data_IF_436141241227
#
_entry.id   IF_436141241227
#
_cell.length_a   1.000
_cell.length_b   1.000
_cell.length_c   1.000
_cell.angle_alpha   90.00
_cell.angle_beta   90.00
_cell.angle_gamma   90.00
#
_symmetry.space_group_name_H-M   'P 1'
#
loop_
_entity.id
_entity.type
_entity.pdbx_description
1 polymer ?
#
# COMPACT_ATOMS: atom_id res chain seq x y z
N UNK A 1 -10.25 -21.23 -24.96
CA UNK A 1 -8.41 -21.36 -25.14
C UNK A 1 -8.40 -22.51 -25.90
N UNK A 2 -7.44 -23.25 -26.35
CA UNK A 2 -7.64 -24.33 -27.31
C UNK A 2 -7.03 -25.66 -25.93
N UNK A 3 -7.61 -26.43 -26.06
CA UNK A 3 -7.82 -27.64 -25.24
C UNK A 3 -6.96 -28.72 -25.53
N UNK A 4 -5.58 -29.22 -25.43
CA UNK A 4 -4.68 -30.47 -25.84
C UNK A 4 -5.37 -31.52 -25.28
N UNK A 5 -5.53 -32.77 -26.12
CA UNK A 5 -6.51 -33.90 -26.06
C UNK A 5 -5.40 -35.26 -26.70
N UNK A 6 -4.69 -36.33 -25.90
CA UNK A 6 -4.15 -36.99 -26.55
C UNK A 6 -5.21 -38.57 -27.26
N UNK A 7 -5.49 -38.56 -28.08
CA UNK A 7 -5.95 -39.83 -28.93
C UNK A 7 -5.41 -41.02 -28.39
N UNK A 8 -6.59 -42.40 -27.57
CA UNK A 8 -6.23 -43.39 -26.43
C UNK A 8 -5.96 -44.42 -28.20
N UNK A 9 -6.03 -44.15 -29.13
CA UNK A 9 -5.66 -44.81 -30.10
C UNK A 9 -4.37 -45.03 -30.81
N UNK A 10 -3.75 -43.51 -31.28
CA UNK A 10 -2.27 -43.34 -31.99
C UNK A 10 -1.92 -42.47 -31.12
N UNK A 11 -2.27 -42.17 -29.81
CA UNK A 11 -1.60 -41.16 -28.63
C UNK A 11 -0.91 -39.50 -29.50
N UNK A 12 -1.77 -39.41 -30.59
CA UNK A 12 -1.64 -38.22 -31.42
C UNK A 12 -2.33 -36.75 -30.46
N UNK A 13 -1.82 -35.58 -30.90
CA UNK A 13 -2.45 -34.64 -29.44
C UNK A 13 -2.90 -33.77 -30.56
N UNK A 14 -4.13 -33.71 -30.41
CA UNK A 14 -5.48 -32.70 -31.30
C UNK A 14 -5.42 -31.59 -30.03
N UNK A 15 -5.49 -30.55 -30.85
CA UNK A 15 -5.80 -29.42 -30.29
C UNK A 15 -7.18 -28.93 -31.28
N UNK A 16 -8.33 -28.83 -29.68
CA UNK A 16 -9.93 -28.65 -30.39
C UNK A 16 -10.45 -27.41 -29.58
N UNK A 17 -11.16 -26.88 -29.91
CA UNK A 17 -11.79 -25.67 -29.27
C UNK A 17 -12.48 -26.08 -27.87
N UNK A 18 -12.84 -25.48 -27.65
CA UNK A 18 -14.17 -25.63 -26.12
C UNK A 18 -14.97 -25.53 -26.53
N UNK A 19 -15.74 -25.17 -27.66
CA UNK A 19 -17.49 -25.45 -28.30
C UNK A 19 -17.07 -26.96 -28.48
N UNK A 20 -16.22 -28.05 -28.69
CA UNK A 20 -16.62 -29.31 -28.87
C UNK A 20 -16.77 -30.31 -28.18
N UNK A 21 -16.22 -29.36 -26.49
CA UNK A 21 -16.45 -30.11 -25.47
C UNK A 21 -17.91 -30.89 -25.47
N UNK A 22 -17.79 -32.02 -24.94
CA UNK A 22 -18.90 -33.05 -25.22
C UNK A 22 -19.41 -33.97 -26.35
N UNK A 23 -18.87 -33.06 -27.48
CA UNK A 23 -19.09 -33.33 -29.00
C UNK A 23 -18.54 -34.74 -29.26
N UNK A 24 -18.65 -35.71 -30.37
CA UNK A 24 -17.90 -36.94 -30.73
C UNK A 24 -17.41 -36.06 -31.58
N UNK A 25 -15.63 -36.60 -31.77
CA UNK A 25 -14.94 -35.94 -32.99
C UNK A 25 -14.16 -36.71 -33.74
N UNK A 26 -13.97 -37.15 -35.08
CA UNK A 26 -12.80 -38.21 -35.31
C UNK A 26 -11.01 -37.93 -35.16
N UNK A 27 -10.30 -38.36 -34.86
CA UNK A 27 -9.34 -38.59 -34.89
C UNK A 27 -8.52 -38.48 -36.41
N UNK A 28 -8.34 -37.42 -36.50
CA UNK A 28 -7.04 -37.15 -38.30
C UNK A 28 -6.51 -38.08 -38.82
N UNK A 29 -5.54 -38.98 -37.62
CA UNK A 29 -4.38 -39.77 -37.55
C UNK A 29 -5.30 -41.32 -38.15
N UNK A 30 -6.09 -41.46 -37.09
CA UNK A 30 -6.71 -43.01 -37.06
C UNK A 30 -8.14 -43.21 -37.55
N UNK A 31 -8.96 -42.58 -37.57
CA UNK A 31 -10.11 -42.00 -37.48
C UNK A 31 -11.09 -42.78 -36.46
N UNK A 32 -10.88 -43.03 -35.50
CA UNK A 32 -11.00 -43.30 -34.26
C UNK A 32 -12.09 -42.33 -34.04
N UNK A 33 -13.18 -42.63 -33.28
CA UNK A 33 -14.26 -41.49 -32.90
C UNK A 33 -14.32 -41.27 -31.52
N UNK A 34 -13.38 -39.97 -30.86
CA UNK A 34 -13.37 -39.59 -29.69
C UNK A 34 -14.85 -38.73 -29.08
N UNK A 35 -15.01 -39.58 -27.76
CA UNK A 35 -15.81 -38.65 -26.85
C UNK A 35 -14.93 -37.72 -26.42
N UNK A 36 -14.88 -36.39 -26.45
CA UNK A 36 -14.32 -35.00 -25.71
C UNK A 36 -15.28 -35.48 -24.47
N UNK A 37 -13.92 -35.59 -22.93
CA UNK A 37 -14.63 -35.97 -21.77
C UNK A 37 -15.00 -33.99 -22.15
N UNK A 38 -16.97 -33.91 -21.52
CA UNK A 38 -17.29 -32.15 -21.39
C UNK A 38 -16.59 -32.36 -19.97
N UNK A 39 -15.29 -30.92 -20.62
CA UNK A 39 -15.01 -30.55 -19.11
C UNK A 39 -15.77 -30.38 -18.32
N UNK A 40 -16.03 -31.09 -16.89
CA UNK A 40 -16.34 -30.99 -16.09
C UNK A 40 -16.60 -29.36 -15.34
N UNK A 41 -17.40 -28.99 -15.91
CA UNK A 41 -18.08 -27.92 -15.56
C UNK A 41 -18.28 -27.76 -14.00
N UNK A 42 -17.29 -26.95 -12.86
CA UNK A 42 -17.42 -27.11 -11.48
C UNK A 42 -18.47 -26.91 -11.35
N UNK A 43 -19.57 -27.29 -11.73
CA UNK A 43 -20.92 -26.89 -11.08
C UNK A 43 -20.96 -27.26 -9.79
N UNK A 44 -20.43 -25.97 -8.96
CA UNK A 44 -20.69 -26.02 -7.36
C UNK A 44 -21.95 -26.04 -6.51
N UNK A 45 -21.80 -27.41 -6.40
CA UNK A 45 -23.00 -28.26 -5.92
C UNK A 45 -23.75 -26.89 -4.73
N UNK A 46 -25.38 -27.25 -4.63
CA UNK A 46 -25.89 -26.08 -3.65
C UNK A 46 -25.77 -26.55 -2.64
N UNK A 47 -24.83 -25.78 -1.61
CA UNK A 47 -25.45 -26.05 -0.15
C UNK A 47 -26.10 -25.05 0.56
N UNK A 48 -27.30 -25.80 1.00
CA UNK A 48 -27.79 -24.77 2.76
C UNK A 48 -27.30 -24.16 2.66
N UNK A 49 -27.51 -23.09 3.71
CA UNK A 49 -27.07 -21.68 3.90
C UNK A 49 -26.80 -21.59 5.75
N UNK A 50 -25.37 -21.38 5.86
CA UNK A 50 -24.58 -21.38 7.27
C UNK A 50 -23.95 -19.82 7.64
N UNK A 51 -24.39 -19.29 8.34
CA UNK A 51 -24.08 -18.11 8.91
C UNK A 51 -22.31 -17.87 8.82
N UNK A 52 -21.66 -16.28 9.09
CA UNK A 52 -20.56 -15.95 9.23
C UNK A 52 -20.16 -16.28 10.78
N UNK A 53 -18.74 -17.06 9.88
CA UNK A 53 -17.57 -17.73 11.32
C UNK A 53 -16.45 -17.76 10.51
N UNK A 54 -14.93 -17.99 11.29
CA UNK A 54 -13.74 -17.47 10.35
C UNK A 54 -13.16 -18.71 10.28
N UNK A 55 -12.30 -18.48 8.44
CA UNK A 55 -11.45 -19.04 7.69
C UNK A 55 -11.18 -20.28 8.11
N UNK A 56 -11.21 -21.35 8.07
CA UNK A 56 -10.76 -22.74 8.12
C UNK A 56 -10.46 -23.42 6.56
N UNK A 57 -9.18 -22.89 6.38
CA UNK A 57 -8.76 -23.60 5.18
C UNK A 57 -6.82 -24.25 4.66
N UNK A 58 -6.30 -23.71 5.98
CA UNK A 58 -4.47 -23.49 5.53
C UNK A 58 -4.20 -24.97 5.56
N UNK A 59 -4.07 -25.44 4.34
CA UNK A 59 -3.49 -27.00 3.70
C UNK A 59 -2.26 -26.99 4.86
N UNK A 60 -1.47 -28.22 5.67
CA UNK A 60 -0.74 -28.21 6.48
C UNK A 60 0.60 -29.18 5.94
N UNK A 61 1.99 -28.46 5.12
CA UNK A 61 3.04 -29.65 4.96
C UNK A 61 3.28 -30.64 6.18
N UNK A 62 3.39 -31.79 5.58
CA UNK A 62 3.93 -32.52 6.45
C UNK A 62 5.06 -33.57 5.95
N UNK A 63 6.45 -33.50 6.34
CA UNK A 63 7.15 -34.62 5.99
C UNK A 63 6.58 -35.82 5.82
N UNK A 64 7.05 -36.90 5.16
CA UNK A 64 7.15 -38.21 5.68
C UNK A 64 8.28 -38.62 5.95
N UNK A 65 8.01 -39.43 7.00
CA UNK A 65 9.86 -40.07 7.76
C UNK A 65 10.75 -41.06 6.84
N UNK A 66 9.76 -41.70 6.13
CA UNK A 66 9.81 -42.62 4.95
C UNK A 66 10.85 -42.28 3.61
N UNK A 67 10.71 -41.28 3.09
CA UNK A 67 10.74 -40.40 1.26
C UNK A 67 11.00 -39.62 2.16
N UNK A 68 10.92 -38.46 3.02
CA UNK A 68 11.50 -37.27 2.93
C UNK A 68 10.42 -36.37 2.00
N UNK A 69 9.29 -36.40 1.67
CA UNK A 69 8.50 -35.69 0.64
C UNK A 69 7.31 -34.98 1.26
N UNK A 70 7.29 -33.65 0.95
CA UNK A 70 6.19 -32.99 1.85
C UNK A 70 4.57 -33.15 0.94
N UNK A 71 4.22 -33.75 1.88
CA UNK A 71 2.20 -34.22 1.64
C UNK A 71 1.56 -32.89 2.01
N UNK A 72 1.08 -32.68 1.18
CA UNK A 72 -0.12 -31.43 1.68
C UNK A 72 -1.57 -31.80 1.92
N UNK A 73 -1.86 -31.74 3.38
CA UNK A 73 -2.84 -32.66 3.90
C UNK A 73 -3.80 -31.81 4.60
N UNK A 74 -5.34 -32.01 4.57
CA UNK A 74 -6.25 -30.56 4.76
C UNK A 74 -6.18 -31.63 6.39
N UNK A 75 -6.65 -29.98 7.15
CA UNK A 75 -6.68 -30.05 8.59
C UNK A 75 -7.78 -31.25 9.29
N UNK A 76 -8.98 -31.08 8.26
CA UNK A 76 -10.13 -32.59 8.92
C UNK A 76 -9.22 -34.05 8.56
N UNK A 77 -7.60 -34.00 8.09
CA UNK A 77 -7.44 -35.66 8.44
C UNK A 77 -6.38 -35.60 9.74
N UNK A 78 -6.24 -34.52 10.42
CA UNK A 78 -5.92 -34.68 12.09
C UNK A 78 -5.72 -35.36 12.55
N UNK A 79 -4.95 -36.44 12.98
CA UNK A 79 -5.19 -37.41 14.19
C UNK A 79 -5.55 -39.11 13.62
N UNK A 80 -5.46 -38.70 12.12
CA UNK A 80 -6.21 -39.88 11.38
C UNK A 80 -4.78 -40.80 10.51
N UNK A 81 -4.64 -42.08 9.91
CA UNK A 81 -3.79 -42.33 9.51
C UNK A 81 -3.32 -42.35 7.93
N UNK A 82 -2.43 -41.67 7.46
CA UNK A 82 -2.12 -41.35 5.84
C UNK A 82 -1.38 -42.09 5.41
N UNK A 83 -1.73 -43.02 4.18
CA UNK A 83 -0.50 -43.61 3.47
C UNK A 83 0.55 -42.59 2.20
N UNK A 84 1.11 -42.57 2.62
CA UNK A 84 2.23 -41.50 1.67
C UNK A 84 2.13 -42.28 0.36
N UNK A 85 1.89 -41.53 -0.84
CA UNK A 85 1.84 -42.40 -2.19
C UNK A 85 3.10 -42.79 -3.28
N UNK A 86 4.22 -42.01 -2.41
CA UNK A 86 5.83 -42.61 -2.56
C UNK A 86 6.01 -43.88 -2.01
N UNK A 87 6.03 -43.92 -0.65
CA UNK A 87 6.92 -45.18 -0.14
C UNK A 87 5.70 -46.46 0.38
N UNK A 88 4.50 -45.62 0.60
CA UNK A 88 3.47 -46.66 1.16
C UNK A 88 2.89 -46.82 2.53
N UNK A 89 4.16 -45.89 3.30
CA UNK A 89 4.25 -46.07 5.03
C UNK A 89 3.18 -45.27 5.61
N UNK A 90 2.19 -45.84 6.28
CA UNK A 90 1.42 -45.42 7.00
C UNK A 90 1.60 -44.30 8.07
N UNK A 91 1.31 -43.12 7.69
CA UNK A 91 1.53 -41.83 8.83
C UNK A 91 0.86 -41.26 9.47
N UNK A 92 0.76 -41.04 10.70
CA UNK A 92 -0.04 -41.00 11.68
C UNK A 92 0.58 -39.29 11.60
N UNK A 93 -0.39 -38.64 11.64
CA UNK A 93 -0.62 -37.04 11.28
C UNK A 93 -1.12 -36.54 12.63
N UNK A 94 0.22 -36.62 13.78
CA UNK A 94 -0.06 -35.23 14.96
C UNK A 94 -1.22 -34.40 15.27
N UNK A 95 -2.69 -34.81 15.87
CA UNK A 95 -3.85 -34.08 16.16
C UNK A 95 -3.12 -33.03 17.20
N UNK A 96 -3.32 -31.58 16.59
CA UNK A 96 -3.22 -30.32 17.13
C UNK A 96 -4.13 -30.64 18.50
N UNK A 97 -3.31 -30.29 19.65
CA UNK A 97 -3.97 -30.44 21.10
C UNK A 97 -5.74 -29.45 20.43
N UNK A 98 -6.83 -29.82 21.52
CA UNK A 98 -8.10 -29.46 20.93
C UNK A 98 -7.62 -27.59 21.54
N UNK A 99 -7.86 -27.29 20.55
CA UNK A 99 -8.16 -25.63 21.00
C UNK A 99 -8.98 -25.25 21.98
N UNK A 100 -8.41 -25.13 22.83
CA UNK A 100 -9.49 -24.62 24.27
C UNK A 100 -10.18 -23.20 23.45
N UNK A 101 -11.57 -23.81 23.28
CA UNK A 101 -12.75 -22.82 22.49
C UNK A 101 -12.10 -21.50 23.01
N UNK A 102 -13.29 -20.43 22.43
CA UNK A 102 -12.89 -18.91 22.76
C UNK A 102 -13.17 -18.55 24.36
N UNK A 103 -12.32 -18.31 24.94
CA UNK A 103 -12.95 -17.86 26.10
C UNK A 103 -13.85 -16.31 25.90
N UNK A 104 -14.68 -16.43 26.58
CA UNK A 104 -15.96 -15.76 26.47
C UNK A 104 -15.19 -14.52 27.17
N UNK A 105 -14.78 -13.23 26.36
CA UNK A 105 -14.33 -11.65 26.57
C UNK A 105 -15.11 -11.19 27.75
N UNK A 106 -14.57 -11.72 29.16
CA UNK A 106 -15.04 -11.31 29.94
C UNK A 106 -15.06 -9.82 29.73
N UNK A 107 -16.16 -8.78 30.35
CA UNK A 107 -16.53 -7.48 30.52
C UNK A 107 -15.39 -6.64 30.98
N UNK A 108 -15.33 -5.76 29.93
CA UNK A 108 -14.14 -4.71 30.43
C UNK A 108 -14.45 -4.25 31.69
N UNK A 109 -13.07 -4.81 32.83
CA UNK A 109 -13.07 -3.90 33.96
C UNK A 109 -13.19 -2.47 33.97
N UNK A 110 -13.99 -1.92 34.66
CA UNK A 110 -13.93 -0.12 34.53
C UNK A 110 -12.46 0.07 34.67
N UNK A 111 -12.00 1.03 34.34
CA UNK A 111 -10.59 1.82 34.17
C UNK A 111 -10.05 2.47 35.54
N UNK A 112 -8.97 2.17 36.10
CA UNK A 112 -8.39 2.72 36.95
C UNK A 112 -8.59 3.89 36.93
N UNK A 113 -8.94 4.92 37.90
CA UNK A 113 -9.64 6.45 38.23
C UNK A 113 -8.23 7.06 38.20
N UNK A 114 -7.53 8.22 37.30
CA UNK A 114 -6.90 8.83 36.93
C UNK A 114 -6.37 9.52 38.63
N UNK A 115 -4.83 9.43 38.85
CA UNK A 115 -4.67 9.86 39.97
C UNK A 115 -4.66 11.59 40.04
N UNK A 116 -5.82 12.23 40.73
CA UNK A 116 -5.43 14.08 40.99
C UNK A 116 -3.91 13.45 41.18
N UNK A 117 -3.54 14.63 39.92
CA UNK A 117 -2.73 15.94 40.52
C UNK A 117 -2.91 16.46 41.21
N UNK A 118 -1.93 17.09 42.35
CA UNK A 118 -2.18 18.26 43.53
C UNK A 118 -2.06 19.13 42.32
N UNK A 119 -2.83 20.11 42.93
CA UNK A 119 -2.92 21.80 42.01
C UNK A 119 -1.54 22.43 42.69
N UNK A 120 -1.16 23.15 41.68
CA UNK A 120 -0.44 23.99 41.40
C UNK A 120 -0.97 25.03 41.93
N UNK A 121 -0.79 26.38 42.94
CA UNK A 121 -0.84 27.41 42.53
C UNK A 121 -0.10 28.42 42.41
N UNK A 122 -0.40 28.71 40.46
CA UNK A 122 0.29 29.86 40.18
C UNK A 122 -0.97 30.76 39.41
N UNK A 123 -1.30 31.51 40.44
CA UNK A 123 -2.17 32.78 40.61
C UNK A 123 -1.40 34.22 40.88
N UNK A 124 -0.69 34.30 40.09
CA UNK A 124 -0.09 36.29 40.38
C UNK A 124 0.27 36.08 38.61
N UNK A 125 0.25 37.24 37.34
CA UNK A 125 -0.62 37.81 37.65
C UNK A 125 -0.15 38.98 36.12
N UNK A 126 -1.30 39.45 35.44
CA UNK A 126 -0.66 40.62 34.56
C UNK A 126 -1.37 40.02 33.15
N UNK A 127 -2.74 40.08 32.73
CA UNK A 127 -3.17 41.61 32.28
C UNK A 127 -1.86 41.94 31.15
N UNK A 128 -2.45 42.22 29.61
CA UNK A 128 -3.44 42.62 29.08
C UNK A 128 -2.95 43.47 28.03
N UNK A 129 -4.17 43.51 27.06
CA UNK A 129 -3.90 44.58 26.19
C UNK A 129 -2.99 44.19 25.08
N UNK A 130 -2.91 44.15 23.34
CA UNK A 130 -4.19 45.44 22.92
C UNK A 130 -3.10 46.42 21.99
N UNK A 131 -4.01 46.42 21.10
CA UNK A 131 -2.72 47.17 19.78
C UNK A 131 -2.89 48.83 20.20
N UNK A 132 -1.43 49.57 19.55
CA UNK A 132 -1.33 51.06 19.65
C UNK A 132 -0.31 50.68 18.59
N UNK A 133 -0.41 51.46 17.24
CA UNK A 133 -0.05 53.00 16.79
C UNK A 133 1.17 53.67 17.71
N UNK A 134 2.21 53.28 17.54
CA UNK A 134 3.35 54.48 17.93
C UNK A 134 3.19 55.70 17.47
N UNK A 135 3.02 56.88 18.11
CA UNK A 135 3.14 57.98 18.13
C UNK A 135 4.14 58.68 18.32
N UNK A 136 5.57 58.22 18.65
CA UNK A 136 6.85 58.76 19.30
C UNK A 136 7.97 58.10 18.94
N UNK A 137 8.11 57.19 17.41
CA UNK A 137 9.46 56.44 17.70
C UNK A 137 10.39 57.36 16.11
N UNK A 138 10.45 59.14 16.23
CA UNK A 138 11.29 59.71 15.36
C UNK A 138 11.82 60.62 16.30
N UNK A 139 13.14 60.33 17.08
CA UNK A 139 13.76 61.06 17.61
C UNK A 139 14.77 60.70 17.51
N UNK A 140 16.31 60.67 16.81
CA UNK A 140 17.76 61.18 17.04
C UNK A 140 18.59 59.69 16.08
N UNK A 141 18.84 60.41 15.08
CA UNK A 141 19.97 60.14 14.47
C UNK A 141 21.40 60.96 15.36
N UNK A 142 22.12 59.75 15.93
CA UNK A 142 23.46 60.25 16.15
C UNK A 142 24.48 59.23 15.98
N UNK A 143 25.53 59.89 14.90
CA UNK A 143 26.86 60.07 14.28
C UNK A 143 27.58 58.89 15.49
N UNK A 144 28.71 57.95 14.92
CA UNK A 144 29.31 56.91 15.07
C UNK A 144 30.71 57.99 15.61
N UNK A 145 31.00 57.80 16.54
CA UNK A 145 32.83 58.04 16.58
C UNK A 145 33.82 57.05 16.83
N UNK A 146 35.08 57.00 16.24
CA UNK A 146 36.15 56.06 15.62
C UNK A 146 37.22 55.32 16.64
N UNK A 147 37.70 54.55 15.91
CA UNK A 147 38.58 53.87 16.57
C UNK A 147 39.77 54.45 17.21
N UNK A 148 40.52 54.71 18.53
CA UNK A 148 41.72 54.69 18.90
C UNK A 148 41.75 53.74 20.33
N UNK A 149 42.96 53.14 20.34
CA UNK A 149 44.01 53.20 20.40
C UNK A 149 44.92 53.22 22.31
N UNK A 150 44.82 52.47 22.89
CA UNK A 150 45.22 52.17 24.30
C UNK A 150 45.44 50.70 24.75
N UNK A 151 46.16 50.27 24.90
CA UNK A 151 46.66 49.32 25.52
C UNK A 151 46.59 49.28 27.33
N UNK A 152 46.75 48.74 28.21
CA UNK A 152 47.40 48.00 29.18
C UNK A 152 47.05 46.71 29.36
N UNK A 153 47.29 45.76 29.43
CA UNK A 153 48.42 45.47 30.73
C UNK A 153 48.24 44.64 31.69
N UNK A 154 47.60 43.29 31.65
CA UNK A 154 47.57 42.39 32.71
C UNK A 154 47.32 40.90 32.49
N UNK A 155 48.64 40.43 32.29
CA UNK A 155 48.89 39.38 31.89
C UNK A 155 48.42 37.95 33.41
N UNK A 156 47.97 36.66 33.12
CA UNK A 156 47.97 35.53 33.98
C UNK A 156 47.64 34.41 32.92
N UNK A 157 48.11 33.55 33.52
CA UNK A 157 49.05 32.25 32.66
C UNK A 157 48.37 31.47 31.75
N UNK A 158 49.28 31.16 30.37
CA UNK A 158 48.55 30.30 29.69
C UNK A 158 48.30 29.20 30.37
N UNK A 159 46.82 28.58 30.23
CA UNK A 159 46.73 27.35 30.42
C UNK A 159 46.80 26.22 28.89
N UNK A 160 47.86 25.66 28.88
CA UNK A 160 48.17 24.62 27.83
C UNK A 160 46.60 24.03 26.95
N UNK A 161 46.42 24.11 26.21
CA UNK A 161 45.37 23.51 25.48
C UNK A 161 45.84 22.12 25.32
N UNK A 162 44.98 21.02 25.88
CA UNK A 162 45.60 19.65 25.76
C UNK A 162 45.48 19.29 23.97
N UNK A 163 47.01 18.73 23.77
CA UNK A 163 47.03 18.02 22.67
C UNK A 163 45.74 16.89 22.08
N UNK A 164 45.11 17.19 20.66
CA UNK A 164 44.12 16.65 20.47
C UNK A 164 44.31 15.03 20.01
N UNK A 165 44.45 14.39 20.94
CA UNK A 165 44.40 12.97 20.36
C UNK A 165 43.40 12.64 21.10
N UNK A 166 42.56 12.35 19.36
CA UNK A 166 41.29 11.47 19.68
C UNK A 166 40.46 11.58 18.21
N UNK A 167 41.30 10.88 17.71
CA UNK A 167 40.65 9.83 16.67
C UNK A 167 39.56 8.82 17.15
N UNK A 168 38.02 9.43 17.19
CA UNK A 168 37.28 8.99 17.49
C UNK A 168 36.52 7.88 16.49
N UNK A 169 36.53 7.04 16.68
CA UNK A 169 36.12 5.80 15.95
C UNK A 169 34.81 5.91 15.49
N UNK A 170 34.18 6.42 14.39
CA UNK A 170 32.84 5.88 13.84
C UNK A 170 32.06 5.10 13.91
N UNK A 171 31.26 5.04 14.90
CA UNK A 171 30.75 4.18 15.15
C UNK A 171 29.95 3.79 13.60
N UNK A 172 30.37 2.57 13.11
CA UNK A 172 30.01 1.63 12.10
C UNK A 172 28.09 1.70 11.67
N UNK A 173 27.63 2.38 12.53
CA UNK A 173 25.63 2.65 12.74
C UNK A 173 25.72 4.39 12.96
N UNK A 174 26.32 4.81 12.84
CA UNK A 174 26.12 6.48 12.75
C UNK A 174 25.53 6.53 11.39
N UNK A 175 24.19 6.75 10.97
CA UNK A 175 23.96 7.58 9.68
C UNK A 175 25.43 8.89 9.32
N UNK A 176 25.70 9.27 7.99
CA UNK A 176 26.73 10.30 8.01
C UNK A 176 26.32 11.38 8.16
N UNK A 177 26.79 12.29 9.12
CA UNK A 177 26.51 13.69 9.63
C UNK A 177 25.92 14.74 8.73
N UNK A 178 25.19 14.54 8.11
CA UNK A 178 25.25 15.79 6.81
C UNK A 178 26.02 16.50 6.18
N UNK A 179 26.60 15.41 5.09
CA UNK A 179 27.35 15.90 4.02
C UNK A 179 25.97 15.92 2.76
N UNK A 180 25.60 16.38 3.14
CA UNK A 180 24.77 17.16 1.68
C UNK A 180 24.70 16.03 0.69
N UNK A 181 24.08 15.52 0.60
CA UNK A 181 24.27 14.73 -0.96
C UNK A 181 23.37 15.56 -1.63
N UNK A 182 24.07 16.07 -2.29
CA UNK A 182 23.79 16.40 -3.73
C UNK A 182 24.24 15.84 -5.17
N UNK A 183 23.67 14.95 -4.91
CA UNK A 183 23.22 14.16 -6.09
C UNK A 183 21.99 14.60 -6.80
N UNK A 184 22.48 15.55 -7.40
CA UNK A 184 22.20 16.46 -8.82
C UNK A 184 22.32 17.71 -9.01
N UNK A 185 24.08 18.04 -8.90
CA UNK A 185 24.58 19.13 -9.47
C UNK A 185 24.88 18.81 -10.73
N UNK A 186 24.17 18.74 -11.39
CA UNK A 186 24.41 19.00 -12.84
C UNK A 186 24.16 20.14 -13.16
N UNK A 187 25.45 20.87 -13.31
CA UNK A 187 25.67 22.36 -12.93
C UNK A 187 25.14 22.72 -14.53
N UNK A 188 24.76 24.16 -14.68
CA UNK A 188 24.44 24.68 -15.88
C UNK A 188 23.54 25.63 -15.77
N UNK A 189 24.27 27.24 -15.31
CA UNK A 189 23.41 28.31 -16.18
C UNK A 189 22.16 28.70 -14.74
N UNK A 190 22.42 29.63 -14.13
CA UNK A 190 21.17 30.57 -13.65
C UNK A 190 20.55 31.34 -14.38
N UNK A 191 18.83 31.10 -14.34
CA UNK A 191 17.89 31.42 -15.11
C UNK A 191 16.75 30.74 -15.38
N UNK A 192 16.17 29.96 -14.41
CA UNK A 192 15.54 28.83 -13.94
C UNK A 192 14.71 28.50 -12.70
N UNK A 193 13.81 29.74 -12.06
CA UNK A 193 12.84 29.63 -11.09
C UNK A 193 11.89 28.74 -11.50
N UNK A 194 11.56 28.51 -12.47
CA UNK A 194 10.37 27.84 -13.72
C UNK A 194 10.35 26.63 -14.07
N UNK A 195 11.54 25.77 -13.45
CA UNK A 195 11.61 24.12 -13.85
C UNK A 195 11.82 22.99 -12.71
N UNK A 196 11.65 23.63 -11.67
CA UNK A 196 10.74 22.58 -10.21
C UNK A 196 9.58 22.96 -10.48
N UNK A 197 8.75 23.30 -11.05
CA UNK A 197 7.01 23.89 -10.93
C UNK A 197 6.93 22.95 -11.86
N UNK A 198 7.65 22.39 -12.83
CA UNK A 198 7.45 22.08 -13.98
C UNK A 198 7.52 20.23 -13.59
N UNK A 199 7.99 19.63 -12.80
CA UNK A 199 7.72 18.39 -12.15
C UNK A 199 6.32 18.08 -11.43
N UNK A 200 6.38 18.90 -10.53
CA UNK A 200 4.77 18.91 -9.84
C UNK A 200 3.71 18.72 -10.72
N UNK A 201 3.66 19.43 -11.50
CA UNK A 201 2.76 19.87 -12.64
C UNK A 201 2.53 18.52 -13.53
N UNK A 202 4.16 18.24 -14.18
CA UNK A 202 3.87 16.86 -15.13
C UNK A 202 3.32 15.32 -14.34
N UNK A 203 3.42 15.20 -12.80
CA UNK A 203 3.57 14.18 -12.05
C UNK A 203 1.93 14.28 -11.60
N UNK A 204 1.29 15.70 -11.37
CA UNK A 204 -0.10 15.51 -10.98
C UNK A 204 -1.18 15.64 -12.04
N UNK A 205 -0.27 16.09 -13.26
CA UNK A 205 -1.18 15.74 -14.37
C UNK A 205 -1.44 14.52 -15.21
N UNK A 206 -0.08 13.72 -14.45
CA UNK A 206 -0.55 12.30 -15.19
C UNK A 206 -1.09 11.45 -14.18
N UNK A 207 -1.25 11.83 -12.76
CA UNK A 207 -1.89 11.32 -12.28
C UNK A 207 -3.84 11.49 -12.16
N UNK A 208 -4.23 12.66 -12.58
CA UNK A 208 -5.06 13.24 -12.86
C UNK A 208 -5.80 12.55 -14.23
N UNK A 209 -4.75 12.71 -15.18
CA UNK A 209 -5.05 11.81 -16.62
C UNK A 209 -5.52 10.37 -16.46
N UNK A 210 -4.81 9.64 -15.41
CA UNK A 210 -4.84 8.14 -15.35
C UNK A 210 -6.47 7.70 -14.53
N UNK A 211 -5.92 8.57 -14.01
CA UNK A 211 -7.38 8.28 -12.81
C UNK A 211 -8.19 8.69 -13.32
N UNK A 212 -8.86 9.75 -14.70
CA UNK A 212 -10.08 10.33 -15.13
C UNK A 212 -9.82 8.60 -16.16
N UNK A 213 -8.85 8.15 -16.76
CA UNK A 213 -9.28 6.97 -17.64
C UNK A 213 -9.61 5.90 -16.79
N UNK A 214 -9.26 5.55 -15.61
CA UNK A 214 -9.65 4.65 -14.46
C UNK A 214 -10.99 4.56 -13.98
N UNK A 215 -11.29 6.35 -13.56
CA UNK A 215 -12.65 6.01 -13.17
C UNK A 215 -13.78 6.10 -14.26
N UNK A 216 -13.18 6.77 -15.52
CA UNK A 216 -14.23 6.46 -16.63
C UNK A 216 -14.63 4.90 -16.93
N UNK A 217 -13.88 3.89 -17.33
CA UNK A 217 -13.82 2.45 -17.16
C UNK A 217 -14.26 1.83 -16.16
N UNK A 218 -14.63 2.62 -14.85
CA UNK A 218 -15.11 1.87 -13.16
C UNK A 218 -16.89 2.41 -14.01
N UNK A 219 -17.00 3.91 -13.94
CA UNK A 219 -18.40 4.30 -14.51
C UNK A 219 -18.79 3.46 -15.35
N UNK A 220 -17.90 3.09 -16.59
CA UNK A 220 -19.10 2.03 -17.65
C UNK A 220 -18.97 0.67 -16.97
N UNK A 221 -18.33 0.15 -16.57
CA UNK A 221 -18.42 -1.12 -16.09
C UNK A 221 -19.84 -0.89 -14.96
N UNK A 222 -19.58 -0.01 -14.58
CA UNK A 222 -21.02 0.32 -13.27
C UNK A 222 -22.22 0.31 -14.19
N UNK A 223 -22.51 1.19 -14.89
CA UNK A 223 -23.12 1.49 -15.85
C UNK A 223 -23.84 0.85 -17.00
N UNK A 224 -23.18 -0.26 -17.35
CA UNK A 224 -23.19 -1.72 -17.81
C UNK A 224 -24.25 -2.77 -17.22
N UNK A 225 -23.41 -3.14 -15.56
CA UNK A 225 -23.69 -3.84 -14.69
C UNK A 225 -25.35 -3.33 -14.00
N UNK A 226 -25.80 -1.83 -14.39
CA UNK A 226 -26.65 -1.27 -13.38
C UNK A 226 -28.02 -1.65 -15.05
N UNK A 227 -27.26 -1.38 -16.31
CA UNK A 227 -28.44 -1.53 -17.27
C UNK A 227 -28.69 -3.15 -17.46
N UNK A 228 -27.19 -3.66 -17.17
CA UNK A 228 -27.83 -5.52 -16.83
C UNK A 228 -28.62 -5.78 -15.42
N UNK A 229 -28.81 -4.91 -14.47
CA UNK A 229 -29.87 -5.28 -13.55
C UNK A 229 -30.84 -4.49 -13.63
N UNK A 230 -31.33 -3.68 -14.56
CA UNK A 230 -32.48 -3.17 -14.63
C UNK A 230 -33.25 -4.09 -15.99
N UNK A 231 -32.63 -5.09 -16.92
CA UNK A 231 -33.08 -5.41 -17.88
C UNK A 231 -33.93 -6.87 -17.58
N UNK A 232 -33.64 -7.17 -16.21
CA UNK A 232 -34.31 -8.74 -15.48
C UNK A 232 -33.71 -10.03 -15.94
N UNK A 233 -32.18 -10.23 -16.62
CA UNK A 233 -32.08 -10.72 -17.53
C UNK A 233 -31.27 -11.38 -16.35
N UNK A 234 -31.27 -12.32 -15.11
CA UNK A 234 -30.36 -12.48 -14.15
C UNK A 234 -30.76 -14.11 -13.80
N UNK A 235 -30.05 -15.04 -14.00
CA UNK A 235 -30.21 -16.13 -13.24
C UNK A 235 -30.29 -16.01 -11.74
N UNK A 236 -31.26 -16.66 -11.09
CA UNK A 236 -31.33 -16.60 -9.62
C UNK A 236 -30.11 -16.96 -8.99
N UNK A 237 -29.18 -17.52 -9.25
CA UNK A 237 -27.82 -17.84 -8.61
C UNK A 237 -26.75 -16.70 -8.60
N UNK A 238 -26.68 -15.65 -9.62
CA UNK A 238 -26.25 -15.13 -10.36
C UNK A 238 -25.83 -13.56 -9.08
N UNK A 239 -27.24 -13.97 -8.68
CA UNK A 239 -27.34 -11.86 -7.53
C UNK A 239 -26.01 -11.70 -6.45
N UNK A 240 -25.37 -12.53 -5.97
CA UNK A 240 -24.53 -12.22 -4.98
C UNK A 240 -23.11 -11.64 -5.51
N UNK A 241 -22.71 -12.22 -6.67
CA UNK A 241 -21.76 -12.12 -7.82
C UNK A 241 -22.17 -10.79 -8.12
N UNK A 242 -22.64 -10.10 -8.42
CA UNK A 242 -23.17 -8.95 -9.01
C UNK A 242 -23.34 -8.40 -8.03
N UNK A 243 -24.17 -8.48 -7.27
CA UNK A 243 -23.92 -7.12 -5.93
C UNK A 243 -22.27 -7.11 -5.84
N UNK A 244 -21.67 -8.00 -5.28
CA UNK A 244 -20.23 -7.99 -5.45
C UNK A 244 -19.41 -7.26 -5.99
N UNK A 245 -19.67 -7.39 -7.62
CA UNK A 245 -18.93 -6.77 -8.69
C UNK A 245 -19.23 -5.41 -9.10
N UNK A 246 -20.72 -4.81 -8.08
CA UNK A 246 -21.48 -3.44 -8.29
C UNK A 246 -20.51 -2.49 -6.86
N UNK A 247 -20.55 -3.10 -5.89
CA UNK A 247 -19.80 -2.46 -4.83
C UNK A 247 -18.08 -2.52 -5.31
N UNK A 248 -17.71 -3.09 -5.72
CA UNK A 248 -16.60 -3.65 -6.11
C UNK A 248 -16.20 -2.01 -6.79
N UNK A 249 -16.70 -2.40 -8.45
CA UNK A 249 -16.78 -0.98 -8.98
C UNK A 249 -17.19 0.50 -8.45
N UNK A 250 -18.09 0.49 -7.20
CA UNK A 250 -18.28 1.82 -6.73
C UNK A 250 -17.08 2.29 -5.84
N UNK A 251 -16.82 1.49 -5.25
CA UNK A 251 -15.49 1.70 -4.24
C UNK A 251 -13.98 2.09 -5.14
N UNK A 252 -14.23 1.42 -6.31
CA UNK A 252 -13.08 2.18 -7.11
C UNK A 252 -13.21 3.06 -8.07
N UNK A 253 -14.64 3.59 -8.17
CA UNK A 253 -14.98 5.02 -8.93
C UNK A 253 -14.87 5.90 -7.11
N UNK A 254 -15.34 5.80 -6.49
CA UNK A 254 -14.76 6.82 -5.50
C UNK A 254 -13.15 7.16 -5.08
N UNK A 255 -12.90 6.06 -5.54
CA UNK A 255 -11.10 5.86 -5.05
C UNK A 255 -10.54 6.56 -6.44
N UNK A 256 -11.11 6.65 -7.21
CA UNK A 256 -10.49 6.99 -8.81
C UNK A 256 -10.54 8.76 -8.73
N UNK A 257 -12.09 9.22 -8.17
CA UNK A 257 -12.04 10.96 -8.01
C UNK A 257 -11.74 11.11 -6.91
N UNK A 258 -10.96 10.35 -5.93
CA UNK A 258 -10.20 10.61 -4.95
C UNK A 258 -8.71 11.16 -5.41
N UNK A 259 -8.10 10.10 -6.38
CA UNK A 259 -7.12 10.28 -6.80
C UNK A 259 -7.36 11.24 -7.80
N UNK A 260 -8.10 11.54 -8.57
CA UNK A 260 -8.14 12.96 -9.58
C UNK A 260 -8.36 14.20 -9.13
N UNK A 261 -9.28 14.48 -8.14
CA UNK A 261 -9.15 15.85 -7.29
C UNK A 261 -7.72 15.70 -6.58
N UNK A 262 -6.82 14.97 -6.16
CA UNK A 262 -5.89 14.82 -5.54
C UNK A 262 -4.88 15.54 -6.87
N UNK A 263 -4.64 14.88 -7.95
CA UNK A 263 -3.95 15.35 -9.15
C UNK A 263 -4.07 16.94 -9.44
N UNK A 264 -5.41 17.25 -9.45
CA UNK A 264 -5.56 18.54 -9.45
C UNK A 264 -5.35 19.53 -9.13
N UNK A 265 -5.44 19.19 -7.22
CA UNK A 265 -4.84 20.04 -6.43
C UNK A 265 -3.40 19.70 -6.07
N UNK A 266 -2.78 18.73 -6.69
CA UNK A 266 -1.02 18.75 -6.43
C UNK A 266 -0.77 19.79 -7.56
N UNK A 267 -1.40 19.72 -9.17
CA UNK A 267 -0.71 20.84 -9.74
C UNK A 267 -1.48 22.18 -9.92
N UNK A 268 -2.34 22.48 -8.86
CA UNK A 268 -2.62 23.60 -8.39
C UNK A 268 -2.15 24.22 -7.36
N UNK A 269 -1.38 23.33 -6.40
CA UNK A 269 -0.47 23.20 -5.30
C UNK A 269 -1.51 24.04 -4.13
N UNK A 270 -2.63 23.74 -4.18
CA UNK A 270 -3.53 24.87 -3.19
C UNK A 270 -3.62 23.88 -1.58
N UNK A 271 -3.34 22.37 -1.53
CA UNK A 271 -3.68 21.71 -0.71
C UNK A 271 -3.04 20.52 -0.62
N UNK A 272 -1.44 20.60 0.38
CA UNK A 272 -0.70 19.51 0.43
C UNK A 272 -1.46 18.08 1.10
N UNK A 273 -2.33 18.27 2.32
CA UNK A 273 -2.59 17.28 3.22
C UNK A 273 -3.47 16.49 1.43
N UNK A 274 -3.99 16.88 0.89
CA UNK A 274 -5.03 16.42 -0.16
C UNK A 274 -4.22 15.61 -0.99
N UNK A 275 -2.64 16.61 -1.77
CA UNK A 275 -1.86 15.82 -2.65
C UNK A 275 -1.52 14.39 -1.95
N UNK A 276 -0.91 14.86 -0.47
CA UNK A 276 -0.46 13.42 0.01
C UNK A 276 -1.42 12.48 0.53
N UNK A 277 -2.35 12.60 0.35
CA UNK A 277 -3.40 11.10 0.70
C UNK A 277 -3.71 10.70 -0.67
N UNK A 278 -3.72 11.68 -1.74
CA UNK A 278 -4.25 11.15 -3.24
C UNK A 278 -3.03 10.10 -4.00
N UNK A 279 -1.48 10.98 -2.80
CA UNK A 279 0.04 9.84 -3.65
C UNK A 279 -0.15 8.47 -3.02
N UNK A 280 -0.61 8.72 -1.51
CA UNK A 280 -0.61 7.08 -1.15
C UNK A 280 -1.26 6.49 -1.52
N UNK A 281 -2.29 6.80 -1.65
CA UNK A 281 -3.84 5.82 -2.34
C UNK A 281 -2.62 5.38 -3.75
N UNK A 282 -2.29 6.50 -4.72
CA UNK A 282 -1.48 5.91 -6.06
C UNK A 282 -0.66 5.08 -6.40
N UNK A 283 0.17 4.63 -4.75
CA UNK A 283 1.46 3.52 -4.44
C UNK A 283 0.98 2.51 -4.26
N UNK A 284 -0.32 2.25 -3.96
CA UNK A 284 -0.90 1.03 -3.83
C UNK A 284 -0.83 -0.12 -5.21
N UNK A 285 -0.60 -0.96 -5.42
CA UNK A 285 -0.07 -1.84 -6.58
C UNK A 285 -1.53 -2.39 -7.30
N UNK A 286 -2.51 -2.82 -6.54
CA UNK A 286 -3.99 -2.94 -6.50
C UNK A 286 -5.02 -1.80 -7.80
N UNK A 287 -4.24 -0.87 -8.16
CA UNK A 287 -4.57 0.11 -9.10
C UNK A 287 -3.89 -0.47 -10.51
N UNK A 288 -3.02 -0.89 -10.66
CA UNK A 288 -2.27 -1.23 -11.70
C UNK A 288 -0.96 -1.12 -11.76
N UNK A 289 -0.11 -1.83 -12.46
CA UNK A 289 1.66 -1.67 -12.07
C UNK A 289 2.25 -0.77 -13.18
N UNK A 290 1.46 -0.18 -14.26
CA UNK A 290 1.59 1.41 -14.70
C UNK A 290 2.10 2.50 -13.87
N UNK A 291 1.00 2.64 -12.74
CA UNK A 291 1.15 4.05 -12.39
C UNK A 291 1.90 3.72 -10.88
N UNK A 292 2.36 2.39 -10.58
CA UNK A 292 2.87 2.11 -9.32
C UNK A 292 4.34 3.47 -9.12
N UNK A 293 5.08 3.01 -10.14
CA UNK A 293 6.53 4.15 -10.38
C UNK A 293 6.42 5.29 -10.13
N UNK A 294 5.18 6.21 -10.48
CA UNK A 294 4.86 7.64 -10.70
C UNK A 294 4.42 7.68 -9.28
N UNK A 295 3.06 7.28 -8.51
CA UNK A 295 2.69 6.92 -6.95
C UNK A 295 4.16 6.93 -6.23
N UNK A 296 5.17 6.11 -6.38
CA UNK A 296 6.11 6.22 -4.97
C UNK A 296 6.86 7.33 -5.41
N UNK A 297 7.43 7.55 -6.95
CA UNK A 297 7.99 9.13 -6.93
C UNK A 297 7.23 10.33 -6.48
N UNK A 298 5.58 10.02 -6.88
CA UNK A 298 5.15 11.36 -6.23
C UNK A 298 5.13 11.43 -4.46
N UNK A 299 5.23 10.02 -4.01
CA UNK A 299 5.25 10.18 -2.31
C UNK A 299 6.30 10.63 -1.91
N UNK A 300 7.43 10.57 -2.58
CA UNK A 300 8.88 10.52 -2.14
C UNK A 300 8.91 12.52 -2.37
N UNK A 301 8.32 13.26 -2.99
CA UNK A 301 8.49 14.44 -3.98
C UNK A 301 7.89 15.39 -2.41
N UNK A 302 6.07 14.55 -2.56
CA UNK A 302 5.11 15.67 -1.26
C UNK A 302 6.02 15.11 0.13
N UNK A 303 6.57 14.19 0.38
CA UNK A 303 7.26 14.31 1.80
C UNK A 303 8.76 14.56 1.68
N UNK A 304 9.08 15.23 1.05
CA UNK A 304 10.12 15.97 0.94
C UNK A 304 10.09 17.13 1.75
N UNK A 305 10.83 17.87 2.29
CA UNK A 305 10.73 19.22 3.41
C UNK A 305 10.68 20.43 2.39
N UNK A 306 11.21 20.07 1.44
CA UNK A 306 11.00 21.33 0.35
C UNK A 306 9.11 21.78 -0.36
N UNK A 307 9.18 20.64 -0.34
CA UNK A 307 7.14 20.43 -0.43
C UNK A 307 6.37 21.52 0.33
N UNK A 308 6.76 21.33 1.44
CA UNK A 308 6.13 22.90 2.50
C UNK A 308 6.38 23.74 2.03
N UNK A 309 7.71 24.06 1.78
CA UNK A 309 7.46 25.45 1.21
C UNK A 309 6.97 25.73 -0.07
N UNK A 310 7.05 25.11 -1.04
CA UNK A 310 6.64 25.27 -2.43
C UNK A 310 4.74 24.85 -2.69
N UNK A 311 4.02 24.13 -1.21
CA UNK A 311 2.46 24.67 -1.20
C UNK A 311 2.17 25.31 -0.45
N UNK A 312 3.07 26.79 0.33
CA UNK A 312 2.34 27.87 0.90
C UNK A 312 2.19 29.26 0.27
N UNK A 313 2.75 29.20 -0.84
CA UNK A 313 2.54 30.26 -1.95
C UNK A 313 1.28 30.16 -2.66
#
# INVERSE_FOLDING_TARGET
>A
MSTTIQCPSCAAKLALPESSAGKRVKCPKCATVLTVPAAKSVQAKPAKPVSKGPVPGAKRSIRCPGCQKSLSVPASAAGKTVQCPQCSTKLKIPGSPPSAGPAKKAAPRPAPRPKQAAPSDDLFGGSGSGGSSDPFGDLGNFASPPASGGGFGGGAPASASPPSFGGGAASAYAPPAGGGNSFGASGGGGGGGNDRNAFYIINGAMIALWAFFYTGYGCLNLAMLIVLMVTGKYSDGTLPFIIGQTVGYGVIVMLGLTMFSGGITMAMRKKLNASRAAAIIAAIPCFGCIAFPFGIWATVLLFSANAKKDFRS
#
